data_IF_514896315158
#
_entry.id   IF_514896315158
#
_cell.length_a   1.000
_cell.length_b   1.000
_cell.length_c   1.000
_cell.angle_alpha   90.00
_cell.angle_beta   90.00
_cell.angle_gamma   90.00
#
_symmetry.space_group_name_H-M   'P 1'
#
loop_
_entity.id
_entity.type
_entity.pdbx_description
1 polymer ?
#
# COMPACT_ATOMS: atom_id res chain seq x y z
N UNK A 1 42.09 27.86 26.28
CA UNK A 1 40.79 27.57 25.95
C UNK A 1 41.05 26.03 25.48
N UNK A 2 40.61 25.06 25.92
CA UNK A 2 41.22 23.74 25.67
C UNK A 2 40.75 22.81 24.59
N UNK A 3 41.13 23.27 22.99
CA UNK A 3 41.11 22.34 22.37
C UNK A 3 40.50 20.90 22.19
N UNK A 4 41.45 20.21 23.43
CA UNK A 4 40.17 18.69 23.67
C UNK A 4 38.79 19.00 23.85
N UNK A 5 38.31 19.87 24.35
CA UNK A 5 36.96 19.92 24.78
C UNK A 5 36.06 19.98 23.15
N UNK A 6 36.44 20.33 22.19
CA UNK A 6 36.39 20.54 21.05
C UNK A 6 36.12 19.69 20.30
N UNK A 7 37.32 18.70 20.16
CA UNK A 7 37.27 17.14 19.59
C UNK A 7 36.44 16.38 20.13
N UNK A 8 35.95 16.20 21.54
CA UNK A 8 35.24 15.42 22.32
C UNK A 8 33.44 15.77 21.64
N UNK A 9 33.30 16.82 21.59
CA UNK A 9 32.06 17.72 21.75
C UNK A 9 31.31 17.11 19.98
N UNK A 10 32.77 17.15 18.79
CA UNK A 10 32.11 16.44 17.23
C UNK A 10 31.77 15.49 17.35
N UNK A 11 32.67 14.61 17.78
CA UNK A 11 32.21 12.94 18.21
C UNK A 11 31.13 12.80 18.58
N UNK A 12 30.89 13.22 19.40
CA UNK A 12 29.47 12.87 20.24
C UNK A 12 28.03 13.27 19.70
N UNK A 13 28.21 14.31 18.56
CA UNK A 13 27.56 14.70 17.91
C UNK A 13 27.22 13.53 16.32
N UNK A 14 28.08 13.27 16.27
CA UNK A 14 28.31 12.49 14.85
C UNK A 14 27.92 11.11 15.48
N UNK A 15 28.13 10.57 16.54
CA UNK A 15 27.67 9.18 17.01
C UNK A 15 26.09 9.56 17.23
N UNK A 16 25.20 10.65 17.68
CA UNK A 16 24.16 11.09 17.73
C UNK A 16 23.29 10.86 16.53
N UNK A 17 24.06 11.55 15.62
CA UNK A 17 23.30 11.34 13.78
C UNK A 17 23.10 10.16 13.52
N UNK A 18 24.06 9.17 13.88
CA UNK A 18 23.78 7.93 13.52
C UNK A 18 22.58 6.97 14.28
N UNK A 19 22.65 7.31 15.38
CA UNK A 19 21.13 6.94 15.91
C UNK A 19 19.80 7.40 15.84
N UNK A 20 19.87 8.29 14.80
CA UNK A 20 18.32 9.45 14.22
C UNK A 20 17.85 8.89 13.07
N UNK A 21 18.55 7.87 12.20
CA UNK A 21 18.39 7.65 10.92
C UNK A 21 17.32 6.64 10.67
N UNK A 22 16.65 5.94 11.38
CA UNK A 22 16.10 4.48 11.04
C UNK A 22 14.23 4.91 11.68
N UNK A 23 13.84 6.00 11.31
CA UNK A 23 12.34 6.05 11.88
C UNK A 23 11.56 6.82 10.97
N UNK A 24 11.90 6.87 9.59
CA UNK A 24 11.36 7.09 8.47
C UNK A 24 9.86 6.01 7.83
N UNK A 25 8.88 5.90 9.01
CA UNK A 25 7.50 4.97 8.42
C UNK A 25 7.00 5.12 7.64
N UNK A 26 7.46 5.19 5.79
CA UNK A 26 6.55 5.78 5.08
C UNK A 26 5.14 5.50 4.51
N UNK A 27 4.60 4.52 5.86
CA UNK A 27 3.67 3.93 5.48
C UNK A 27 2.13 4.82 6.09
N UNK A 28 2.40 5.46 6.77
CA UNK A 28 1.16 6.12 7.39
C UNK A 28 0.06 7.05 6.61
N UNK A 29 0.56 7.45 5.53
CA UNK A 29 -0.20 8.72 4.76
C UNK A 29 -1.17 7.65 3.72
N UNK A 30 -0.81 6.91 3.45
CA UNK A 30 -1.53 5.94 1.95
C UNK A 30 -3.08 5.78 2.54
N UNK A 31 -3.54 5.81 3.41
CA UNK A 31 -5.04 5.01 3.78
C UNK A 31 -5.76 6.73 2.93
N UNK A 32 -6.42 6.28 1.43
CA UNK A 32 -7.25 7.26 0.44
C UNK A 32 -8.78 7.26 1.85
N UNK A 33 -9.11 8.83 1.92
CA UNK A 33 -10.17 9.55 3.01
C UNK A 33 -11.02 8.23 2.13
N UNK A 34 -11.64 7.96 3.31
CA UNK A 34 -13.32 7.37 2.93
C UNK A 34 -14.03 8.49 2.57
N UNK A 35 -14.23 8.70 1.30
CA UNK A 35 -15.32 10.06 0.67
C UNK A 35 -16.39 8.57 0.32
N UNK A 36 -17.39 8.86 0.61
CA UNK A 36 -18.72 7.99 1.17
C UNK A 36 -19.44 7.87 -0.33
N UNK A 37 -19.88 6.11 -1.01
CA UNK A 37 -20.05 5.77 -2.32
C UNK A 37 -21.24 4.50 -1.52
N UNK A 38 -22.49 5.31 -2.13
CA UNK A 38 -23.99 4.81 -1.78
C UNK A 38 -23.80 3.14 -2.57
N UNK A 39 -24.35 2.25 -1.59
CA UNK A 39 -24.75 0.89 -1.82
C UNK A 39 -25.60 0.78 -3.35
N UNK A 40 -24.85 0.89 -3.98
CA UNK A 40 -25.33 0.23 -4.89
C UNK A 40 -25.22 -1.51 -5.23
N UNK A 41 -26.40 -2.49 -5.92
CA UNK A 41 -26.62 -3.69 -5.34
C UNK A 41 -25.01 -4.12 -6.15
N UNK A 42 -24.32 -4.66 -4.56
CA UNK A 42 -22.69 -5.24 -5.19
C UNK A 42 -23.37 -6.80 -6.10
N UNK A 43 -22.90 -7.09 -7.00
CA UNK A 43 -22.22 -8.21 -8.13
C UNK A 43 -21.25 -9.29 -6.60
N UNK A 44 -21.95 -10.29 -6.58
CA UNK A 44 -21.07 -11.24 -5.91
C UNK A 44 -19.64 -11.30 -6.09
N UNK A 45 -18.91 -10.53 -5.37
CA UNK A 45 -17.57 -10.72 -5.60
C UNK A 45 -16.53 -12.50 -4.57
N UNK A 46 -17.57 -12.85 -4.52
CA UNK A 46 -17.35 -13.97 -3.71
C UNK A 46 -15.68 -14.76 -3.46
N UNK A 47 -15.52 -14.55 -4.76
CA UNK A 47 -14.21 -15.33 -5.07
C UNK A 47 -13.01 -14.37 -4.52
N UNK A 48 -13.41 -13.00 -4.81
CA UNK A 48 -12.19 -11.71 -4.05
C UNK A 48 -11.94 -11.65 -2.64
N UNK A 49 -12.78 -12.44 -1.70
CA UNK A 49 -12.98 -12.66 0.00
C UNK A 49 -11.35 -13.70 0.04
N UNK A 50 -10.80 -14.63 -0.18
CA UNK A 50 -10.06 -15.26 -0.08
C UNK A 50 -8.65 -15.15 -0.24
N UNK A 51 -8.50 -14.26 -1.21
CA UNK A 51 -7.26 -14.00 -1.31
C UNK A 51 -6.38 -12.45 -0.87
N UNK A 52 -7.29 -11.65 0.00
CA UNK A 52 -7.34 -10.69 0.89
C UNK A 52 -5.69 -10.48 1.63
N UNK A 53 -5.03 -10.12 1.52
CA UNK A 53 -3.53 -9.85 2.15
C UNK A 53 -4.16 -9.57 3.77
N UNK A 54 -5.53 -9.17 4.51
CA UNK A 54 -5.29 -8.74 5.75
C UNK A 54 -5.33 -7.77 6.04
N UNK A 55 -5.69 -6.67 7.32
CA UNK A 55 -5.55 -5.28 7.60
C UNK A 55 -4.24 -5.03 7.54
N UNK A 56 -3.56 -5.74 7.77
CA UNK A 56 -2.15 -5.28 8.00
C UNK A 56 -1.24 -5.21 6.23
N UNK A 57 -1.76 -5.53 5.43
CA UNK A 57 -0.69 -6.22 3.99
C UNK A 57 0.27 -4.45 3.95
N UNK A 58 -0.32 -3.24 4.00
CA UNK A 58 0.22 -2.10 3.89
C UNK A 58 1.82 -1.82 4.43
N UNK A 59 1.74 -2.70 5.59
CA UNK A 59 3.11 -2.19 6.18
C UNK A 59 3.73 -3.18 5.62
N UNK A 60 3.52 -4.35 5.03
CA UNK A 60 4.77 -5.04 4.38
C UNK A 60 5.73 -4.56 2.67
N UNK A 61 6.59 -4.80 2.67
CA UNK A 61 6.73 -4.66 1.41
C UNK A 61 5.97 -5.70 0.28
N UNK A 62 5.68 -5.27 -0.90
CA UNK A 62 4.86 -5.75 -1.54
C UNK A 62 6.39 -6.17 -3.08
N UNK A 63 5.92 -7.47 -3.76
CA UNK A 63 6.86 -7.88 -4.44
C UNK A 63 6.18 -7.66 -6.25
N UNK A 64 7.30 -7.31 -7.32
CA UNK A 64 6.14 -7.25 -8.36
C UNK A 64 5.31 -8.32 -8.73
N UNK A 65 4.27 -8.03 -9.39
CA UNK A 65 2.75 -8.69 -9.78
C UNK A 65 2.06 -8.78 -8.53
N UNK A 66 2.27 -8.13 -7.42
CA UNK A 66 1.52 -8.42 -6.06
C UNK A 66 0.15 -6.84 -6.22
N UNK A 67 -0.36 -7.95 -6.35
CA UNK A 67 -2.00 -7.46 -6.32
C UNK A 67 -3.27 -8.08 -6.65
N UNK A 68 -4.17 -7.21 -5.74
CA UNK A 68 -5.52 -8.08 -4.99
C UNK A 68 -6.85 -6.99 -5.41
N UNK A 69 -7.99 -7.36 -5.89
CA UNK A 69 -9.09 -6.17 -5.38
C UNK A 69 -9.53 -5.60 -4.23
N UNK A 70 -10.11 -4.15 -4.43
CA UNK A 70 -10.35 -3.95 -2.96
C UNK A 70 -12.03 -4.25 -2.56
N UNK A 71 -12.04 -4.93 -1.72
CA UNK A 71 -13.41 -5.68 -0.88
C UNK A 71 -14.01 -4.61 -0.71
N UNK A 72 -14.29 -3.59 -0.44
CA UNK A 72 -14.73 -2.09 -0.35
C UNK A 72 -14.93 -1.36 -1.72
N UNK A 73 -14.62 -1.51 -3.00
CA UNK A 73 -14.49 -0.74 -4.41
C UNK A 73 -14.56 -1.97 -5.44
N UNK A 74 -15.68 -2.28 -6.26
CA UNK A 74 -15.66 -3.28 -7.35
C UNK A 74 -14.72 -3.33 -7.94
N UNK A 75 -14.23 -1.92 -8.23
CA UNK A 75 -13.50 -0.98 -9.40
C UNK A 75 -12.21 -0.90 -8.87
N UNK A 76 -11.73 -1.04 -7.42
CA UNK A 76 -10.81 -0.19 -7.19
C UNK A 76 -9.79 -2.14 -6.99
N UNK A 77 -8.68 -1.54 -6.96
CA UNK A 77 -8.06 -3.11 -6.85
C UNK A 77 -6.14 -2.09 -6.31
N UNK A 78 -5.81 -3.01 -5.52
CA UNK A 78 -3.88 -2.60 -5.27
C UNK A 78 -3.36 -3.09 -6.05
N UNK A 79 -2.01 -2.65 -6.57
CA UNK A 79 -1.22 -3.35 -7.06
C UNK A 79 0.63 -2.77 -6.06
N UNK A 80 1.09 -3.60 -6.62
CA UNK A 80 2.86 -3.24 -6.22
C UNK A 80 3.16 -2.29 -7.06
N UNK A 81 3.92 -1.22 -6.96
CA UNK A 81 4.61 0.29 -7.43
C UNK A 81 5.84 0.34 -6.25
N UNK A 82 7.40 -0.05 -7.04
CA UNK A 82 8.69 0.31 -6.41
C UNK A 82 8.24 -0.41 -4.90
N UNK A 83 7.71 -1.38 -4.58
CA UNK A 83 8.06 -2.53 -2.99
C UNK A 83 6.87 -1.41 -2.33
N UNK A 84 5.30 -0.61 -2.84
CA UNK A 84 4.55 -0.34 -1.97
C UNK A 84 3.12 -0.19 -3.15
N UNK A 85 2.27 -0.75 -2.27
CA UNK A 85 1.26 -0.91 -2.09
C UNK A 85 0.57 0.32 -2.71
N UNK A 86 -0.21 0.47 -4.17
CA UNK A 86 -0.88 1.69 -4.54
C UNK A 86 -2.38 1.44 -4.91
N UNK A 87 -3.09 2.35 -4.42
CA UNK A 87 -4.51 2.23 -5.28
C UNK A 87 -4.78 2.95 -6.63
N UNK A 88 -5.54 1.76 -7.52
CA UNK A 88 -5.83 2.16 -8.79
C UNK A 88 -7.46 1.65 -8.61
N UNK A 89 -7.71 2.05 -9.96
CA UNK A 89 -9.17 2.03 -10.04
C UNK A 89 -9.49 1.73 -11.93
N UNK A 90 -10.33 0.55 -11.85
CA UNK A 90 -10.52 -0.15 -12.97
C UNK A 90 -11.42 1.47 -13.87
N UNK A 91 -11.16 1.06 -15.21
CA UNK A 91 -11.91 1.80 -16.15
C UNK A 91 -13.43 1.60 -16.11
N UNK A 92 -14.36 2.75 -16.61
CA UNK A 92 -15.68 3.02 -16.35
C UNK A 92 -16.41 1.43 -17.17
N UNK A 93 -17.28 0.36 -16.58
CA UNK A 93 -17.73 -0.27 -16.92
C UNK A 93 -17.21 -1.66 -17.12
N UNK A 94 -15.94 -1.56 -16.33
CA UNK A 94 -15.11 -2.88 -15.93
C UNK A 94 -15.19 -2.74 -14.32
N UNK A 95 -15.08 -3.95 -14.21
CA UNK A 95 -14.88 -4.56 -12.45
C UNK A 95 -13.68 -5.22 -12.15
N UNK A 96 -12.97 -4.94 -10.83
CA UNK A 96 -11.44 -5.61 -10.54
C UNK A 96 -11.91 -7.76 -10.48
N UNK A 97 -11.03 -8.03 -11.30
CA UNK A 97 -11.57 -9.97 -11.12
C UNK A 97 -10.15 -10.29 -10.71
N UNK A 98 -9.90 -11.07 -9.65
CA UNK A 98 -8.42 -11.83 -9.49
C UNK A 98 -8.37 -12.94 -10.69
N UNK A 99 -6.83 -12.88 -11.21
CA UNK A 99 -7.25 -13.96 -12.16
C UNK A 99 -6.32 -15.03 -11.05
N UNK A 100 -6.44 -16.39 -11.73
CA UNK A 100 -5.74 -17.71 -11.45
C UNK A 100 -4.52 -17.53 -11.53
N UNK A 101 -3.76 -16.43 -12.23
CA UNK A 101 -2.43 -16.33 -12.82
C UNK A 101 -2.12 -15.38 -11.88
N UNK A 102 -2.64 -15.38 -10.56
CA UNK A 102 -1.87 -14.32 -9.42
C UNK A 102 -2.02 -12.67 -9.89
N UNK A 103 -2.92 -12.50 -10.14
CA UNK A 103 -2.89 -10.90 -10.72
C UNK A 103 -4.36 -10.32 -11.08
N UNK A 104 -4.80 -8.97 -10.51
CA UNK A 104 -5.52 -8.22 -10.87
C UNK A 104 -6.12 -8.00 -11.98
N UNK A 105 -7.13 -8.30 -12.91
CA UNK A 105 -7.17 -8.08 -14.16
C UNK A 105 -8.57 -6.74 -13.70
N UNK A 106 -9.03 -5.78 -14.63
CA UNK A 106 -10.31 -5.49 -15.12
C UNK A 106 -11.02 -6.01 -16.21
N UNK A 107 -11.87 -6.42 -15.62
CA UNK A 107 -12.96 -7.42 -16.80
C UNK A 107 -14.66 -6.36 -17.36
N UNK A 108 -15.07 -6.36 -18.10
CA UNK A 108 -16.25 -5.98 -18.22
C UNK A 108 -17.23 -6.32 -17.87
N UNK A 109 -18.63 -6.08 -17.23
CA UNK A 109 -19.50 -6.48 -16.75
C UNK A 109 -19.92 -7.48 -17.57
N UNK A 110 -19.80 -8.69 -17.26
CA UNK A 110 -21.35 -9.94 -18.28
C UNK A 110 -22.51 -9.13 -17.98
N UNK A 111 -23.47 -8.53 -18.98
CA UNK A 111 -24.76 -8.49 -18.84
C UNK A 111 -25.86 -10.07 -19.02
#
# INVERSE_FOLDING_TARGET
MNKTIFFVAIQLLLLLGLVFAQNDDPGRNLRPNDDGFSQSPRPNNDESITNWPGDGFWRRRCFDRDSFCDRRSWRGYYECFRGRYVYRTCPRGTRCQYSRRGRTTCRRFVR
#
